data_IF_565145529460
#
_entry.id   IF_565145529460
#
_cell.length_a   1.000
_cell.length_b   1.000
_cell.length_c   1.000
_cell.angle_alpha   90.00
_cell.angle_beta   90.00
_cell.angle_gamma   90.00
#
_symmetry.space_group_name_H-M   'P 1'
#
loop_
_entity.id
_entity.type
_entity.pdbx_description
1 polymer ?
#
# COMPACT_ATOMS: atom_id res chain seq x y z
N UNK A 1 -1.75 -44.09 -38.32
CA UNK A 1 -2.54 -42.54 -38.19
C UNK A 1 -1.68 -42.24 -37.07
N UNK A 2 -0.74 -41.51 -36.91
CA UNK A 2 0.16 -40.39 -36.25
C UNK A 2 -0.44 -39.13 -35.40
N UNK A 3 -1.30 -39.00 -34.31
CA UNK A 3 -1.04 -38.05 -33.69
C UNK A 3 -0.36 -37.19 -33.21
N UNK A 4 -0.35 -35.72 -34.10
CA UNK A 4 0.60 -34.86 -34.02
C UNK A 4 0.12 -33.90 -32.78
N UNK A 5 0.68 -34.08 -31.47
CA UNK A 5 1.05 -33.60 -30.11
C UNK A 5 1.38 -32.02 -30.49
N UNK A 6 0.40 -30.92 -30.69
CA UNK A 6 0.69 -29.64 -31.08
C UNK A 6 1.38 -29.28 -29.60
N UNK A 7 2.30 -29.14 -29.35
CA UNK A 7 2.62 -28.58 -28.09
C UNK A 7 2.63 -26.87 -27.71
N UNK A 8 2.08 -26.82 -26.82
CA UNK A 8 0.92 -25.34 -26.70
C UNK A 8 2.34 -24.62 -26.16
N UNK A 9 2.42 -23.06 -26.81
CA UNK A 9 3.57 -22.55 -26.58
C UNK A 9 3.12 -21.75 -25.04
N UNK A 10 4.88 -22.58 -24.63
CA UNK A 10 5.01 -21.77 -22.80
C UNK A 10 5.06 -20.28 -23.21
N UNK A 11 3.88 -19.90 -22.19
CA UNK A 11 3.94 -18.34 -22.08
C UNK A 11 5.02 -17.95 -21.58
N UNK A 12 6.13 -17.71 -22.30
CA UNK A 12 7.38 -16.80 -21.95
C UNK A 12 7.60 -15.81 -21.45
N UNK A 13 8.16 -15.10 -20.38
CA UNK A 13 8.65 -14.40 -19.55
C UNK A 13 7.65 -13.25 -19.80
N UNK A 14 6.75 -12.71 -19.26
CA UNK A 14 5.95 -11.50 -18.85
C UNK A 14 6.58 -10.42 -18.30
N UNK A 15 8.26 -10.20 -18.74
CA UNK A 15 9.06 -9.65 -17.55
C UNK A 15 9.82 -9.14 -18.55
N UNK A 16 9.53 -8.42 -19.69
CA UNK A 16 10.41 -7.68 -20.90
C UNK A 16 9.75 -6.05 -21.47
N UNK A 17 9.31 -5.41 -20.32
CA UNK A 17 8.16 -4.46 -20.94
C UNK A 17 7.34 -3.35 -20.36
N UNK A 18 8.01 -3.17 -18.83
CA UNK A 18 6.86 -2.59 -18.17
C UNK A 18 7.90 -1.92 -16.50
N UNK A 19 8.90 -1.45 -17.15
CA UNK A 19 9.47 -0.67 -16.15
C UNK A 19 9.45 0.65 -16.07
N UNK A 20 9.26 1.27 -17.44
CA UNK A 20 9.25 2.54 -17.19
C UNK A 20 7.86 3.35 -16.89
N UNK A 21 7.10 3.00 -15.96
CA UNK A 21 6.04 3.73 -15.67
C UNK A 21 4.63 2.94 -14.98
N UNK A 22 5.20 2.12 -14.58
CA UNK A 22 4.18 1.61 -13.38
C UNK A 22 4.52 2.47 -11.85
N UNK A 23 3.68 3.23 -11.67
CA UNK A 23 3.45 4.71 -11.23
C UNK A 23 3.36 3.39 -9.66
N UNK A 24 4.26 3.49 -8.67
CA UNK A 24 3.91 2.58 -7.67
C UNK A 24 2.63 3.32 -6.75
N UNK A 25 1.64 2.43 -6.36
CA UNK A 25 0.43 3.28 -5.87
C UNK A 25 0.46 2.14 -4.35
N UNK A 26 0.93 3.22 -3.64
CA UNK A 26 1.66 2.58 -1.91
C UNK A 26 0.24 2.24 -1.53
N UNK A 27 -1.48 2.52 -1.76
CA UNK A 27 -2.72 1.65 -1.57
C UNK A 27 -2.81 0.57 -1.87
N UNK A 28 -2.06 0.15 -3.16
CA UNK A 28 -2.91 -1.33 -3.97
C UNK A 28 -1.45 -2.72 -3.37
N UNK A 29 0.06 -2.20 -2.72
CA UNK A 29 0.87 -2.91 -1.96
C UNK A 29 0.15 -3.19 -0.52
N UNK A 30 0.11 -4.31 -0.18
CA UNK A 30 -0.49 -4.79 1.33
C UNK A 30 1.07 -3.84 2.17
N UNK A 31 1.90 -3.80 2.24
CA UNK A 31 3.25 -2.75 2.94
C UNK A 31 2.76 -1.15 2.70
N UNK A 32 2.12 -0.33 1.87
CA UNK A 32 2.01 0.75 1.87
C UNK A 32 0.53 1.14 1.93
N UNK A 33 -0.28 0.28 2.17
CA UNK A 33 -1.51 -0.02 3.21
C UNK A 33 -1.38 0.03 4.61
N UNK A 34 -0.39 -0.62 5.15
CA UNK A 34 -0.01 -0.08 6.65
C UNK A 34 0.60 0.48 6.89
N UNK A 35 2.12 0.96 6.13
CA UNK A 35 2.30 2.45 6.27
C UNK A 35 1.11 3.87 6.16
N UNK A 36 0.34 3.43 5.18
CA UNK A 36 -0.80 4.85 5.43
C UNK A 36 -1.96 4.90 6.44
N UNK A 37 -2.05 3.42 7.28
CA UNK A 37 -3.08 3.40 8.40
C UNK A 37 -2.14 3.73 9.43
N UNK A 38 -0.69 3.13 9.70
CA UNK A 38 0.28 3.63 10.74
C UNK A 38 -0.09 5.14 11.01
N UNK A 39 0.23 5.95 9.51
CA UNK A 39 0.08 7.05 9.08
C UNK A 39 -1.14 7.81 9.85
N UNK A 40 -1.99 7.71 9.23
CA UNK A 40 -3.68 7.87 9.61
C UNK A 40 -3.65 7.80 11.45
N UNK A 41 -3.23 6.87 11.86
CA UNK A 41 -3.78 6.56 13.51
C UNK A 41 -2.78 7.22 14.14
N UNK A 42 -1.58 7.60 13.39
CA UNK A 42 -0.30 8.35 14.62
C UNK A 42 -1.19 10.17 14.52
N UNK A 43 -1.75 10.46 13.39
CA UNK A 43 -2.43 11.71 13.32
C UNK A 43 -3.76 11.33 14.01
N UNK A 44 -4.87 10.64 14.39
CA UNK A 44 -5.76 10.98 15.18
C UNK A 44 -5.30 10.31 16.76
N UNK A 45 -4.10 9.63 16.92
CA UNK A 45 -3.43 10.01 18.37
C UNK A 45 -3.33 11.41 19.11
N UNK A 46 -2.20 12.35 17.79
CA UNK A 46 -1.79 13.09 17.87
C UNK A 46 -2.74 13.95 18.36
N UNK A 47 -3.82 14.09 17.40
CA UNK A 47 -4.63 15.42 17.91
C UNK A 47 -6.01 14.96 19.04
N UNK A 48 -5.57 13.50 19.75
CA UNK A 48 -6.39 13.39 20.68
C UNK A 48 -5.97 13.75 21.80
N UNK A 49 -4.76 13.42 21.74
CA UNK A 49 -3.90 14.07 23.17
C UNK A 49 -3.31 15.13 23.32
N UNK A 50 -2.94 16.15 21.73
CA UNK A 50 -3.19 17.55 21.83
C UNK A 50 -4.10 18.10 22.40
N UNK A 51 -5.63 17.75 21.91
CA UNK A 51 -7.31 17.86 22.45
C UNK A 51 -7.00 17.97 23.67
N UNK A 52 -6.65 16.68 24.74
CA UNK A 52 -6.38 16.59 26.12
C UNK A 52 -5.82 17.25 26.96
N UNK A 53 -4.32 17.68 26.49
CA UNK A 53 -3.42 18.27 27.19
C UNK A 53 -3.58 19.68 27.18
N UNK A 54 -4.66 20.27 25.72
CA UNK A 54 -4.96 21.78 25.73
C UNK A 54 -6.55 21.79 26.41
N UNK A 55 -7.19 21.02 26.81
CA UNK A 55 -8.41 21.01 28.16
C UNK A 55 -7.75 21.25 29.37
N UNK A 56 -6.92 20.35 29.16
CA UNK A 56 -6.11 20.25 30.66
C UNK A 56 -5.23 21.55 31.14
N UNK A 57 -4.97 22.51 30.07
CA UNK A 57 -4.16 23.86 30.23
C UNK A 57 -5.30 24.53 30.42
N UNK A 58 -6.34 24.39 29.71
CA UNK A 58 -7.53 25.83 29.61
C UNK A 58 -8.33 25.74 30.65
N UNK A 59 -8.26 24.60 31.92
CA UNK A 59 -8.46 24.31 33.42
C UNK A 59 -7.27 25.01 34.07
N UNK A 60 -6.44 24.46 33.98
CA UNK A 60 -5.46 24.94 34.77
C UNK A 60 -5.21 26.39 34.97
N UNK A 61 -5.41 27.24 33.73
CA UNK A 61 -5.24 28.61 33.46
C UNK A 61 -4.22 29.20 32.73
#
# INVERSE_FOLDING_TARGET
>A
MAKSKVRKPKKSNQYEGNIEGRAFNPTKSRVGRIIILILALGMILGLFISAIIGAINVLEG
#
